data_IF_907278774347
#
_entry.id   IF_907278774347
#
_cell.length_a   1.000
_cell.length_b   1.000
_cell.length_c   1.000
_cell.angle_alpha   90.00
_cell.angle_beta   90.00
_cell.angle_gamma   90.00
#
_symmetry.space_group_name_H-M   'P 1'
#
loop_
_entity.id
_entity.type
_entity.pdbx_description
1 polymer ?
#
# COMPACT_ATOMS: atom_id res chain seq x y z
N UNK A 1 -69.32 58.29 -34.69
CA UNK A 1 -68.56 57.01 -33.71
C UNK A 1 -68.15 55.67 -34.58
N UNK A 2 -67.47 55.94 -35.18
CA UNK A 2 -66.62 54.83 -36.54
C UNK A 2 -65.57 54.07 -35.63
N UNK A 3 -66.47 52.42 -36.15
CA UNK A 3 -65.66 51.04 -35.45
C UNK A 3 -64.74 50.78 -36.13
N UNK A 4 -63.67 51.49 -36.82
CA UNK A 4 -62.78 50.94 -37.68
C UNK A 4 -61.64 50.83 -37.17
N UNK A 5 -61.13 51.47 -36.70
CA UNK A 5 -59.59 51.43 -36.16
C UNK A 5 -59.24 50.88 -35.20
N UNK A 6 -60.10 49.64 -34.71
CA UNK A 6 -60.26 49.23 -33.09
C UNK A 6 -59.12 48.07 -33.49
N UNK A 7 -59.51 47.15 -34.88
CA UNK A 7 -59.51 45.96 -35.28
C UNK A 7 -57.85 46.06 -36.29
N UNK A 8 -57.45 46.81 -35.98
CA UNK A 8 -55.71 46.43 -37.05
C UNK A 8 -54.47 46.57 -35.90
N UNK A 9 -54.96 47.46 -34.14
CA UNK A 9 -53.73 47.41 -33.40
C UNK A 9 -53.79 45.99 -32.20
N UNK A 10 -54.85 45.09 -32.24
CA UNK A 10 -55.09 43.85 -31.96
C UNK A 10 -54.23 42.49 -32.38
N UNK A 11 -54.10 42.77 -33.63
CA UNK A 11 -53.88 41.61 -34.45
C UNK A 11 -52.36 41.42 -34.12
N UNK A 12 -51.73 42.67 -34.41
CA UNK A 12 -49.81 42.78 -34.12
C UNK A 12 -49.85 43.02 -33.19
N UNK A 13 -50.59 42.93 -31.86
CA UNK A 13 -50.23 42.61 -30.72
C UNK A 13 -50.25 41.45 -30.35
N UNK A 14 -51.05 40.67 -30.73
CA UNK A 14 -51.04 39.25 -30.28
C UNK A 14 -49.51 38.11 -31.59
N UNK A 15 -49.42 39.06 -32.56
CA UNK A 15 -47.99 38.18 -33.45
C UNK A 15 -46.62 38.33 -32.31
N UNK A 16 -46.63 40.04 -31.77
CA UNK A 16 -45.58 40.32 -31.53
C UNK A 16 -45.42 39.06 -29.73
N UNK A 17 -45.99 39.06 -28.86
CA UNK A 17 -46.00 38.87 -27.91
C UNK A 17 -45.98 36.86 -27.91
N UNK A 18 -46.65 36.44 -29.21
CA UNK A 18 -46.21 34.99 -29.80
C UNK A 18 -45.17 34.90 -30.09
N UNK A 19 -44.29 35.92 -31.03
CA UNK A 19 -42.89 35.61 -31.24
C UNK A 19 -42.27 35.68 -29.78
N UNK A 20 -42.77 36.88 -29.10
CA UNK A 20 -40.98 36.90 -27.69
C UNK A 20 -41.12 35.82 -27.00
N UNK A 21 -42.52 35.42 -26.57
CA UNK A 21 -42.34 34.07 -25.93
C UNK A 21 -41.89 32.83 -26.59
N UNK A 22 -41.74 32.56 -28.07
CA UNK A 22 -41.35 31.12 -28.30
C UNK A 22 -39.55 31.28 -28.36
N UNK A 23 -39.40 32.41 -28.53
CA UNK A 23 -37.86 32.54 -28.46
C UNK A 23 -37.18 32.32 -26.64
N UNK A 24 -38.00 32.52 -25.62
CA UNK A 24 -37.78 32.30 -24.70
C UNK A 24 -37.57 30.61 -23.90
N UNK A 25 -39.32 30.04 -24.57
CA UNK A 25 -39.25 28.62 -24.51
C UNK A 25 -38.34 27.42 -24.86
N UNK A 26 -38.29 28.21 -26.28
CA UNK A 26 -36.91 27.31 -27.08
C UNK A 26 -35.41 27.31 -26.34
N UNK A 27 -34.86 28.66 -25.79
CA UNK A 27 -33.60 28.58 -25.36
C UNK A 27 -34.34 28.03 -23.77
N UNK A 28 -35.07 27.94 -22.86
CA UNK A 28 -35.32 27.10 -21.52
C UNK A 28 -35.27 25.65 -22.08
N UNK A 29 -35.86 25.09 -23.33
CA UNK A 29 -35.79 23.59 -23.49
C UNK A 29 -34.72 22.97 -24.15
N UNK A 30 -33.76 23.68 -24.15
CA UNK A 30 -32.44 23.77 -25.16
C UNK A 30 -32.04 23.76 -24.10
N UNK A 31 -31.99 24.90 -22.35
CA UNK A 31 -31.56 24.48 -21.88
C UNK A 31 -31.45 23.22 -20.85
N UNK A 32 -32.90 22.89 -20.65
CA UNK A 32 -32.94 21.61 -19.90
C UNK A 32 -32.39 20.65 -20.48
N UNK A 33 -32.91 20.38 -22.06
CA UNK A 33 -32.03 19.35 -22.81
C UNK A 33 -30.62 19.13 -22.69
N UNK A 34 -29.54 20.45 -22.46
CA UNK A 34 -28.59 20.18 -22.14
C UNK A 34 -28.26 19.47 -21.03
N UNK A 35 -28.64 20.76 -19.47
CA UNK A 35 -28.72 19.67 -18.39
C UNK A 35 -29.17 18.54 -18.19
N UNK A 36 -30.27 17.72 -19.10
CA UNK A 36 -30.07 16.09 -19.46
C UNK A 36 -29.49 15.33 -19.41
N UNK A 37 -28.42 15.85 -20.79
CA UNK A 37 -27.46 15.44 -21.13
C UNK A 37 -26.01 15.40 -20.28
N UNK A 38 -25.68 16.76 -19.65
CA UNK A 38 -24.73 16.74 -18.64
C UNK A 38 -25.34 15.96 -17.67
N UNK A 39 -26.36 15.50 -16.95
CA UNK A 39 -26.69 14.50 -15.82
C UNK A 39 -26.62 12.99 -16.19
N UNK A 40 -25.98 12.57 -17.65
CA UNK A 40 -25.76 11.85 -17.69
C UNK A 40 -24.37 10.87 -17.79
N UNK A 41 -23.38 12.53 -17.49
CA UNK A 41 -22.12 12.06 -17.79
C UNK A 41 -21.17 12.06 -16.32
N UNK A 42 -22.28 11.38 -15.59
CA UNK A 42 -21.12 10.97 -14.45
C UNK A 42 -20.21 9.95 -15.11
N UNK A 43 -18.56 10.19 -14.57
CA UNK A 43 -17.49 9.30 -14.96
C UNK A 43 -17.69 7.96 -14.34
N UNK A 44 -18.18 6.79 -15.05
CA UNK A 44 -17.33 5.54 -14.49
C UNK A 44 -16.47 5.30 -14.34
N UNK A 45 -15.73 5.86 -13.26
CA UNK A 45 -14.32 5.59 -12.92
C UNK A 45 -15.01 3.87 -11.96
N UNK A 46 -15.58 3.13 -12.50
CA UNK A 46 -15.84 1.84 -12.67
C UNK A 46 -14.97 0.11 -13.21
N UNK A 47 -14.26 0.20 -12.63
CA UNK A 47 -13.77 -1.15 -13.65
C UNK A 47 -13.93 -1.79 -12.86
N UNK A 48 -15.73 -2.14 -12.41
CA UNK A 48 -16.25 -3.21 -12.30
C UNK A 48 -15.60 -4.84 -12.68
N UNK A 49 -14.56 -5.31 -11.55
CA UNK A 49 -14.79 -6.79 -11.91
C UNK A 49 -15.85 -7.73 -12.16
N UNK A 50 -16.65 -7.60 -13.47
CA UNK A 50 -17.50 -8.10 -14.17
C UNK A 50 -17.01 -8.58 -15.59
N UNK A 51 -16.63 -9.91 -16.00
CA UNK A 51 -16.66 -10.33 -17.06
C UNK A 51 -15.03 -11.16 -16.87
N UNK A 52 -14.53 -11.08 -16.23
CA UNK A 52 -13.40 -11.90 -16.62
C UNK A 52 -13.13 -13.45 -15.94
N UNK A 53 -13.45 -14.14 -16.82
CA UNK A 53 -12.92 -16.02 -16.86
C UNK A 53 -11.68 -15.59 -15.94
N UNK A 54 -12.12 -16.35 -14.64
CA UNK A 54 -10.95 -17.08 -13.83
C UNK A 54 -10.27 -17.65 -14.06
N UNK A 55 -10.53 -18.44 -15.15
CA UNK A 55 -9.43 -19.73 -15.52
C UNK A 55 -8.27 -19.00 -15.75
N UNK A 56 -7.58 -18.14 -16.19
CA UNK A 56 -6.12 -17.89 -16.35
C UNK A 56 -5.75 -17.18 -15.32
N UNK A 57 -6.62 -17.11 -14.10
CA UNK A 57 -5.85 -16.44 -12.70
C UNK A 57 -5.39 -17.65 -11.89
N UNK A 58 -3.48 -17.29 -11.78
CA UNK A 58 -3.21 -18.08 -10.81
C UNK A 58 -2.91 -17.36 -9.49
N UNK A 59 -2.15 -18.31 -8.30
CA UNK A 59 -2.64 -18.07 -6.93
C UNK A 59 -1.61 -17.22 -6.55
N UNK A 60 -0.66 -16.94 -7.34
CA UNK A 60 0.55 -16.23 -7.37
C UNK A 60 0.09 -14.81 -7.86
N UNK A 61 -1.25 -14.20 -8.70
CA UNK A 61 -1.15 -13.09 -9.03
C UNK A 61 -2.04 -12.19 -8.64
N UNK A 62 -2.73 -12.95 -7.12
CA UNK A 62 -3.11 -12.46 -6.29
C UNK A 62 -2.48 -12.19 -4.84
N UNK A 63 -1.88 -11.14 -4.20
CA UNK A 63 -0.78 -10.79 -3.11
C UNK A 63 -2.57 -10.96 -1.81
N UNK A 64 -1.34 -11.18 -0.93
CA UNK A 64 -2.06 -11.56 0.24
C UNK A 64 -2.92 -10.18 0.42
N UNK A 65 -2.17 -9.12 0.70
CA UNK A 65 -3.31 -7.65 1.00
C UNK A 65 -4.89 -8.14 0.23
N UNK A 66 -4.30 -8.00 -1.18
CA UNK A 66 -5.56 -8.33 -2.23
C UNK A 66 -6.26 -9.67 -1.56
N UNK A 67 -6.17 -10.74 -1.08
CA UNK A 67 -7.13 -11.81 -0.62
C UNK A 67 -7.33 -11.40 0.84
N UNK A 68 -6.69 -10.36 1.91
CA UNK A 68 -7.36 -10.43 2.98
C UNK A 68 -8.79 -8.91 2.92
N UNK A 69 -8.41 -8.14 1.26
CA UNK A 69 -9.48 -7.52 1.11
C UNK A 69 -10.65 -8.12 0.53
N UNK A 70 -10.60 -9.11 -0.31
CA UNK A 70 -11.66 -9.93 -0.64
C UNK A 70 -12.22 -10.89 0.51
N UNK A 71 -11.85 -11.01 1.37
CA UNK A 71 -12.11 -11.81 2.58
C UNK A 71 -13.02 -10.97 3.08
N UNK A 72 -12.58 -9.74 3.22
CA UNK A 72 -13.10 -8.55 4.37
C UNK A 72 -14.31 -7.91 3.89
N UNK A 73 -14.52 -8.55 2.22
CA UNK A 73 -16.12 -7.74 2.02
C UNK A 73 -16.29 -9.00 2.18
N UNK A 74 -16.38 -10.32 1.57
CA UNK A 74 -17.10 -11.43 1.35
C UNK A 74 -18.06 -11.97 2.99
N UNK A 75 -17.10 -11.02 4.01
CA UNK A 75 -17.20 -11.36 5.16
C UNK A 75 -18.80 -10.73 5.32
N UNK A 76 -18.74 -9.28 4.66
CA UNK A 76 -19.74 -7.96 5.07
C UNK A 76 -21.03 -8.23 4.01
N UNK A 77 -20.20 -9.03 3.60
CA UNK A 77 -21.68 -9.86 2.25
C UNK A 77 -22.36 -10.78 2.91
N UNK A 78 -21.89 -11.74 3.75
CA UNK A 78 -22.24 -12.71 4.52
C UNK A 78 -22.07 -13.95 3.90
N UNK A 79 -20.68 -13.92 3.04
CA UNK A 79 -20.19 -15.04 2.08
C UNK A 79 -18.96 -15.62 3.03
N UNK A 80 -19.46 -16.91 3.02
CA UNK A 80 -18.05 -17.68 3.87
C UNK A 80 -16.91 -17.60 2.65
N UNK A 81 -15.11 -17.49 2.90
CA UNK A 81 -14.88 -18.16 1.98
C UNK A 81 -14.45 -19.51 1.26
N UNK A 82 -15.31 -20.47 2.19
CA UNK A 82 -15.13 -21.46 1.38
C UNK A 82 -16.50 -21.37 -0.32
N UNK A 83 -17.52 -21.08 0.65
CA UNK A 83 -18.55 -20.61 -0.58
C UNK A 83 -18.17 -19.50 -1.62
N UNK A 84 -17.47 -18.40 -1.16
CA UNK A 84 -16.81 -17.93 -2.30
C UNK A 84 -15.98 -18.29 -3.02
N UNK A 85 -15.21 -19.32 -3.03
CA UNK A 85 -14.39 -20.14 -3.42
C UNK A 85 -15.31 -21.15 -4.20
N UNK A 86 -16.44 -21.75 -4.01
CA UNK A 86 -16.83 -22.51 -4.77
C UNK A 86 -17.64 -21.98 -6.11
N UNK A 87 -18.09 -20.72 -5.49
CA UNK A 87 -18.47 -19.57 -6.59
C UNK A 87 -17.20 -19.16 -7.70
N UNK A 88 -16.34 -18.95 -7.25
CA UNK A 88 -14.75 -18.55 -8.16
C UNK A 88 -14.70 -19.96 -9.23
N UNK A 89 -14.78 -21.40 -8.28
CA UNK A 89 -14.50 -22.56 -9.55
C UNK A 89 -15.52 -22.98 -10.52
N UNK A 90 -16.91 -22.18 -10.06
CA UNK A 90 -18.22 -22.69 -10.77
C UNK A 90 -18.08 -20.96 -12.19
N UNK A 91 -17.08 -20.17 -11.80
CA UNK A 91 -16.66 -19.31 -12.46
C UNK A 91 -15.23 -19.43 -13.61
N UNK A 92 -14.71 -20.56 -13.56
CA UNK A 92 -13.74 -21.09 -14.05
C UNK A 92 -12.20 -21.19 -13.35
N UNK A 93 -12.27 -21.29 -12.10
CA UNK A 93 -11.20 -20.87 -11.55
C UNK A 93 -11.15 -22.53 -11.10
N UNK A 94 -9.43 -22.24 -11.39
CA UNK A 94 -9.28 -24.33 -11.10
C UNK A 94 -8.95 -24.84 -9.44
N UNK A 95 -9.24 -25.87 -9.83
CA UNK A 95 -8.98 -26.33 -8.00
C UNK A 95 -8.03 -26.30 -7.46
N UNK A 96 -7.03 -26.40 -8.20
CA UNK A 96 -5.39 -26.38 -6.98
C UNK A 96 -5.11 -24.63 -6.69
N UNK A 97 -5.42 -23.76 -7.63
CA UNK A 97 -5.90 -22.28 -7.03
C UNK A 97 -6.22 -22.31 -6.49
N UNK A 98 -7.98 -22.82 -6.10
CA UNK A 98 -8.64 -22.55 -4.91
C UNK A 98 -8.33 -22.79 -3.43
N UNK A 99 -7.81 -23.88 -4.01
CA UNK A 99 -7.35 -25.34 -3.06
C UNK A 99 -6.15 -24.37 -2.24
N UNK A 100 -5.05 -23.46 -3.06
CA UNK A 100 -3.91 -23.06 -2.26
C UNK A 100 -4.89 -21.44 -1.86
N UNK A 101 -5.38 -20.66 -2.83
CA UNK A 101 -6.27 -19.93 -1.86
C UNK A 101 -7.03 -19.72 -0.43
N UNK A 102 -7.11 -21.08 -0.41
CA UNK A 102 -8.00 -21.61 1.18
C UNK A 102 -6.67 -21.47 1.68
N UNK A 103 -6.07 -22.59 1.86
CA UNK A 103 -4.67 -22.31 2.65
C UNK A 103 -4.13 -21.14 3.15
N UNK A 104 -3.91 -20.36 2.08
CA UNK A 104 -3.48 -18.75 2.10
C UNK A 104 -4.09 -17.93 3.08
N UNK A 105 -5.57 -18.07 2.65
CA UNK A 105 -6.66 -17.20 3.77
C UNK A 105 -6.73 -17.75 4.97
N UNK A 106 -6.41 -18.96 5.32
CA UNK A 106 -7.15 -19.59 7.08
C UNK A 106 -5.41 -19.61 7.71
N UNK A 107 -4.11 -19.05 7.06
CA UNK A 107 -3.24 -18.59 7.54
C UNK A 107 -3.24 -17.13 7.67
N UNK A 108 -3.50 -16.25 7.11
CA UNK A 108 -3.84 -15.13 7.01
C UNK A 108 -4.84 -14.41 8.41
N UNK A 109 -6.17 -15.45 8.42
CA UNK A 109 -7.07 -14.91 9.09
C UNK A 109 -6.60 -15.81 10.51
N UNK A 110 -6.06 -16.89 10.51
CA UNK A 110 -5.24 -17.37 12.24
C UNK A 110 -4.14 -16.09 12.57
N UNK A 111 -3.02 -15.69 11.63
CA UNK A 111 -2.43 -14.37 11.96
C UNK A 111 -2.79 -13.41 12.76
N UNK A 112 -4.00 -12.73 11.93
CA UNK A 112 -4.94 -11.86 12.46
C UNK A 112 -5.53 -11.84 13.75
N UNK A 113 -5.97 -12.85 13.88
CA UNK A 113 -6.52 -13.16 15.21
C UNK A 113 -5.54 -13.13 16.07
N UNK A 114 -4.12 -13.97 16.05
CA UNK A 114 -3.54 -13.71 16.82
C UNK A 114 -2.38 -12.25 17.23
N UNK A 115 -3.08 -11.69 16.05
CA UNK A 115 -2.23 -10.27 16.30
C UNK A 115 -3.09 -9.21 16.57
N UNK A 116 -4.71 -9.45 16.73
CA UNK A 116 -5.90 -8.67 17.60
C UNK A 116 -5.92 -9.21 19.05
N UNK A 117 -5.28 -10.58 19.31
CA UNK A 117 -5.35 -11.20 20.52
C UNK A 117 -4.10 -10.02 21.00
N UNK A 118 -2.98 -10.16 20.77
CA UNK A 118 -1.76 -9.29 21.11
C UNK A 118 -1.98 -7.93 21.41
N UNK A 119 -2.48 -7.65 20.07
CA UNK A 119 -3.13 -5.61 20.47
C UNK A 119 -4.12 -5.70 21.33
N UNK A 120 -5.09 -6.51 21.73
CA UNK A 120 -6.19 -6.31 22.76
C UNK A 120 -5.32 -6.64 23.62
N UNK A 121 -4.65 -7.61 24.57
CA UNK A 121 -3.29 -8.13 25.71
C UNK A 121 -2.98 -6.83 25.69
N UNK A 122 -2.44 -5.97 25.30
CA UNK A 122 -1.52 -4.88 25.49
C UNK A 122 -2.34 -3.63 25.88
N UNK A 123 -3.84 -3.49 25.52
CA UNK A 123 -4.34 -2.75 25.72
C UNK A 123 -5.47 -2.64 27.19
N UNK A 124 -5.50 -3.83 27.64
CA UNK A 124 -6.44 -3.91 28.74
C UNK A 124 -5.21 -4.48 30.04
N UNK A 125 -4.24 -4.86 30.04
CA UNK A 125 -3.52 -4.83 31.61
C UNK A 125 -1.95 -4.46 31.37
N UNK A 126 -1.02 -3.57 31.57
CA UNK A 126 -0.23 -2.95 32.67
C UNK A 126 0.38 -4.18 33.44
N UNK A 127 0.79 -5.07 33.44
CA UNK A 127 1.09 -6.47 34.32
C UNK A 127 1.98 -7.15 32.70
N UNK A 128 2.83 -7.99 33.40
CA UNK A 128 3.80 -8.34 32.75
C UNK A 128 3.38 -9.95 31.69
N UNK A 129 3.41 -10.00 30.68
CA UNK A 129 3.52 -10.81 29.44
C UNK A 129 4.03 -12.12 30.21
N UNK A 130 2.61 -13.25 31.01
CA UNK A 130 2.68 -14.96 30.43
C UNK A 130 3.14 -15.17 29.08
N UNK A 131 4.21 -16.12 29.33
CA UNK A 131 4.98 -16.53 27.88
C UNK A 131 3.88 -17.23 26.75
N UNK A 132 3.59 -16.66 25.84
CA UNK A 132 3.06 -17.04 24.25
C UNK A 132 3.62 -18.66 24.33
N UNK A 133 2.99 -19.76 24.73
CA UNK A 133 3.01 -20.94 24.57
C UNK A 133 2.65 -21.26 22.92
N UNK A 134 3.92 -20.92 22.14
CA UNK A 134 3.84 -21.56 20.88
C UNK A 134 3.95 -22.90 20.95
N UNK A 135 3.04 -23.82 20.76
CA UNK A 135 3.28 -24.99 20.46
C UNK A 135 4.40 -25.39 19.31
N UNK A 136 5.55 -25.48 19.73
CA UNK A 136 6.76 -26.01 19.15
C UNK A 136 6.88 -28.15 19.14
N UNK A 137 6.88 -28.87 18.07
CA UNK A 137 6.76 -30.52 18.26
C UNK A 137 7.64 -30.34 19.69
N UNK A 138 6.20 -31.49 20.49
CA UNK A 138 7.01 -32.31 21.47
C UNK A 138 8.67 -33.30 20.93
N UNK A 139 9.63 -32.70 20.49
CA UNK A 139 10.71 -33.38 20.96
C UNK A 139 11.29 -33.79 22.68
N UNK A 140 10.34 -34.50 23.81
CA UNK A 140 10.34 -34.30 24.69
C UNK A 140 11.95 -35.08 24.85
N UNK A 141 12.84 -34.75 25.43
CA UNK A 141 14.22 -35.03 26.22
C UNK A 141 13.75 -35.30 28.00
N UNK A 142 13.76 -36.20 28.59
CA UNK A 142 13.24 -36.14 29.85
C UNK A 142 14.17 -35.53 30.64
N UNK A 143 13.53 -34.62 31.09
CA UNK A 143 13.85 -33.46 32.05
C UNK A 143 14.69 -34.18 33.23
N UNK A 144 15.92 -34.72 33.21
CA UNK A 144 15.84 -35.22 34.75
C UNK A 144 15.60 -34.15 35.80
N UNK A 145 15.13 -34.68 36.72
CA UNK A 145 14.66 -34.25 37.65
C UNK A 145 15.24 -33.37 38.71
N UNK A 146 15.74 -32.55 38.91
CA UNK A 146 16.24 -31.06 39.35
C UNK A 146 16.69 -31.70 41.04
N UNK A 147 17.31 -32.76 41.05
CA UNK A 147 17.66 -32.45 42.84
C UNK A 147 18.14 -31.12 43.12
N UNK A 148 17.03 -30.96 44.27
CA UNK A 148 17.53 -29.64 44.97
C UNK A 148 19.21 -29.53 45.57
N UNK A 149 20.24 -29.66 45.29
CA UNK A 149 21.16 -29.27 45.50
C UNK A 149 21.12 -28.04 46.26
N UNK A 150 21.20 -28.40 47.91
CA UNK A 150 21.32 -27.09 48.98
C UNK A 150 22.63 -26.80 49.36
N UNK A 151 22.81 -26.17 47.85
CA UNK A 151 23.95 -25.17 47.72
C UNK A 151 23.75 -23.42 48.01
N UNK A 152 24.62 -22.80 48.13
CA UNK A 152 24.45 -21.23 48.12
C UNK A 152 24.09 -21.35 46.67
N UNK A 153 23.38 -20.21 46.12
CA UNK A 153 22.96 -19.75 44.90
C UNK A 153 24.07 -18.88 44.27
N UNK A 154 24.58 -19.45 43.21
CA UNK A 154 25.74 -18.47 42.70
C UNK A 154 24.77 -17.38 42.02
N UNK A 155 25.12 -16.27 42.31
CA UNK A 155 24.58 -15.20 41.64
C UNK A 155 24.65 -15.27 40.04
N UNK A 156 23.67 -14.91 39.49
CA UNK A 156 23.21 -14.80 37.80
C UNK A 156 23.19 -16.29 37.27
N UNK A 157 23.45 -17.85 37.91
CA UNK A 157 22.84 -19.08 37.43
C UNK A 157 21.57 -18.77 36.95
N UNK A 158 20.58 -18.05 37.10
CA UNK A 158 19.41 -18.19 36.98
C UNK A 158 19.10 -17.76 35.63
N UNK A 159 19.99 -16.82 35.27
CA UNK A 159 20.11 -15.54 34.01
C UNK A 159 20.56 -16.47 33.00
N UNK A 160 21.52 -17.48 33.04
CA UNK A 160 22.12 -18.29 32.09
C UNK A 160 21.52 -19.64 32.34
N UNK A 161 20.96 -19.97 33.13
CA UNK A 161 20.80 -21.57 33.19
C UNK A 161 19.34 -21.87 32.13
N UNK A 162 18.89 -20.65 31.78
CA UNK A 162 17.78 -20.98 30.80
C UNK A 162 18.60 -20.64 29.14
N UNK A 163 18.61 -22.30 28.85
CA UNK A 163 18.93 -22.09 27.78
C UNK A 163 17.64 -21.86 26.71
N UNK A 164 18.40 -20.97 25.65
CA UNK A 164 16.94 -20.60 24.56
C UNK A 164 16.72 -19.04 24.96
N UNK A 165 17.27 -17.98 25.16
CA UNK A 165 16.67 -17.16 24.43
C UNK A 165 18.12 -16.44 23.29
N UNK A 166 17.40 -17.15 22.06
CA UNK A 166 17.99 -16.90 20.93
C UNK A 166 18.36 -15.73 20.72
N UNK A 167 19.80 -15.65 20.31
CA UNK A 167 20.09 -14.33 19.73
C UNK A 167 19.09 -14.27 18.19
N UNK A 168 17.91 -14.03 17.47
CA UNK A 168 17.56 -14.37 16.65
C UNK A 168 18.20 -13.10 15.23
N UNK A 169 18.68 -13.71 14.34
CA UNK A 169 19.74 -13.46 13.35
C UNK A 169 18.70 -12.20 12.53
N UNK A 170 19.34 -10.98 12.59
CA UNK A 170 18.47 -9.85 11.86
C UNK A 170 17.39 -10.00 11.36
N UNK A 171 16.16 -10.09 10.77
CA UNK A 171 15.26 -9.91 10.67
C UNK A 171 15.37 -9.35 8.84
N UNK A 172 15.69 -9.98 7.85
CA UNK A 172 15.36 -8.69 6.34
C UNK A 172 13.78 -8.72 6.75
N UNK A 173 13.66 -7.81 7.26
CA UNK A 173 12.49 -6.74 7.01
C UNK A 173 12.26 -6.35 5.33
N UNK A 174 11.68 -6.43 4.16
CA UNK A 174 11.76 -5.88 3.48
C UNK A 174 11.25 -4.46 3.49
N UNK A 175 12.43 -3.21 3.32
CA UNK A 175 12.41 -1.99 3.97
C UNK A 175 10.89 -1.31 2.75
N UNK A 176 9.76 -0.69 4.00
CA UNK A 176 8.36 -0.44 3.22
C UNK A 176 8.77 0.51 2.28
N UNK A 177 7.63 0.33 1.13
CA UNK A 177 7.81 1.49 -0.17
C UNK A 177 8.07 3.14 0.30
N UNK A 178 7.39 2.92 1.35
CA UNK A 178 6.97 4.33 2.09
C UNK A 178 8.46 4.62 3.22
N UNK A 179 9.42 4.28 3.44
CA UNK A 179 10.52 4.17 4.39
C UNK A 179 10.84 5.63 4.67
N UNK A 180 10.72 6.30 5.66
CA UNK A 180 11.55 7.53 5.75
C UNK A 180 13.01 7.44 6.44
N UNK A 181 13.87 7.84 6.07
CA UNK A 181 15.24 8.19 6.33
C UNK A 181 15.70 8.47 7.99
N UNK A 182 16.16 7.60 9.02
CA UNK A 182 16.34 8.48 10.05
C UNK A 182 17.67 7.97 10.46
N UNK A 183 18.21 8.79 11.42
CA UNK A 183 19.66 8.33 11.89
C UNK A 183 20.03 7.04 12.04
N UNK A 184 21.23 6.50 11.64
CA UNK A 184 21.82 5.33 11.73
C UNK A 184 21.41 4.25 10.40
N UNK A 185 20.59 5.33 9.54
CA UNK A 185 20.41 4.40 8.54
C UNK A 185 21.67 3.72 7.66
N UNK A 186 22.03 2.88 6.76
CA UNK A 186 22.56 2.86 6.06
C UNK A 186 22.13 3.35 4.38
N UNK A 187 23.42 3.99 3.71
CA UNK A 187 22.64 4.16 2.19
C UNK A 187 23.52 3.48 1.49
N UNK A 188 23.79 3.05 0.02
CA UNK A 188 24.57 2.42 -0.40
C UNK A 188 24.09 3.03 -1.85
N UNK A 189 25.49 3.77 -2.11
CA UNK A 189 25.66 4.43 -3.69
C UNK A 189 26.50 3.88 -4.47
N UNK A 190 26.25 2.95 -6.01
CA UNK A 190 26.83 2.46 -6.51
C UNK A 190 27.29 3.00 -7.58
N UNK A 191 28.12 3.39 -8.29
CA UNK A 191 28.27 4.60 -9.33
C UNK A 191 29.74 3.03 -10.29
N UNK A 192 28.63 3.24 -11.54
CA UNK A 192 28.87 2.54 -12.97
C UNK A 192 29.26 3.52 -14.26
N UNK A 193 29.99 2.44 -15.75
CA UNK A 193 30.02 3.23 -16.33
C UNK A 193 31.29 3.32 -17.11
N UNK A 194 31.60 4.64 -17.19
CA UNK A 194 32.86 5.42 -17.53
C UNK A 194 33.94 4.98 -15.89
N UNK A 195 33.34 5.48 -14.55
CA UNK A 195 33.92 4.98 -13.97
C UNK A 195 32.99 4.02 -12.99
N UNK A 196 33.51 3.53 -11.77
CA UNK A 196 33.44 2.61 -11.19
C UNK A 196 33.61 3.38 -9.24
N UNK A 197 32.80 3.39 -8.47
CA UNK A 197 33.05 3.65 -7.31
C UNK A 197 31.31 3.23 -6.41
N UNK A 198 31.82 2.57 -4.89
CA UNK A 198 30.77 1.90 -4.32
C UNK A 198 31.03 2.93 -2.83
N UNK A 199 30.33 3.76 -2.46
CA UNK A 199 29.96 4.51 -1.37
C UNK A 199 28.90 3.52 -0.27
N UNK A 200 29.51 3.46 0.42
CA UNK A 200 28.26 2.70 1.64
C UNK A 200 28.52 4.28 3.14
N UNK A 201 26.99 4.92 3.01
CA UNK A 201 26.82 6.19 3.43
C UNK A 201 26.12 5.88 4.71
N UNK A 202 26.68 5.79 6.08
CA UNK A 202 25.54 5.72 7.09
C UNK A 202 25.02 7.93 7.33
N UNK A 203 23.56 7.46 7.62
CA UNK A 203 23.17 8.35 8.18
C UNK A 203 23.49 9.14 9.78
N UNK A 204 24.03 10.46 9.55
CA UNK A 204 24.71 11.06 10.83
C UNK A 204 23.18 10.95 11.63
N UNK A 205 23.76 11.63 12.98
CA UNK A 205 22.79 11.99 14.11
C UNK A 205 22.16 13.44 13.70
N UNK A 206 22.54 14.00 12.99
CA UNK A 206 22.33 15.95 12.45
C UNK A 206 21.46 15.28 11.20
N UNK A 207 20.95 13.99 11.03
CA UNK A 207 20.37 13.47 9.26
C UNK A 207 20.93 13.95 8.00
N UNK A 208 22.51 13.68 7.97
CA UNK A 208 23.11 13.82 6.79
C UNK A 208 24.17 12.96 6.46
N UNK A 209 24.17 12.72 5.11
CA UNK A 209 25.22 11.85 4.55
C UNK A 209 26.62 12.47 3.96
N UNK A 210 27.69 12.19 4.08
CA UNK A 210 28.95 12.36 3.45
C UNK A 210 29.42 11.68 2.24
N UNK A 211 29.37 12.03 1.24
CA UNK A 211 30.41 12.03 -0.04
C UNK A 211 31.41 12.61 -0.15
N UNK A 212 32.82 11.85 -0.76
CA UNK A 212 34.07 12.25 -0.19
C UNK A 212 34.20 13.60 -1.54
N UNK A 213 34.21 14.73 -1.49
CA UNK A 213 34.66 15.91 -2.49
C UNK A 213 33.05 16.28 -2.40
N UNK A 214 31.98 16.05 -1.79
CA UNK A 214 30.72 16.38 -1.69
C UNK A 214 29.65 17.21 -1.31
N UNK A 215 30.89 17.42 0.42
CA UNK A 215 29.90 17.58 1.40
C UNK A 215 29.05 17.17 1.62
N UNK A 216 28.52 17.55 3.37
CA UNK A 216 27.57 16.69 3.65
C UNK A 216 25.60 17.14 2.77
N UNK A 217 24.75 16.16 2.97
CA UNK A 217 23.74 15.60 2.14
C UNK A 217 22.90 15.66 2.99
N UNK A 218 21.88 16.30 3.35
CA UNK A 218 20.49 16.21 4.07
C UNK A 218 19.57 14.99 3.53
N UNK A 219 19.36 13.80 4.01
CA UNK A 219 18.66 13.10 3.87
C UNK A 219 17.48 12.36 5.37
N UNK A 220 17.76 13.28 6.36
CA UNK A 220 16.65 12.93 7.35
C UNK A 220 15.23 13.05 6.74
N UNK A 221 13.59 12.79 7.04
CA UNK A 221 12.44 12.68 6.61
C UNK A 221 12.56 12.72 5.12
N UNK A 222 12.94 12.24 4.69
CA UNK A 222 13.00 12.37 3.57
C UNK A 222 12.55 10.43 2.94
N UNK A 223 11.94 10.35 1.91
CA UNK A 223 11.57 9.21 1.38
C UNK A 223 12.66 8.28 0.19
N UNK A 224 13.01 7.35 0.34
CA UNK A 224 14.27 6.51 -0.53
C UNK A 224 13.90 7.69 -2.04
N UNK A 225 13.10 7.77 -2.03
CA UNK A 225 13.26 8.22 -4.10
C UNK A 225 13.44 9.67 -4.21
N UNK A 226 13.10 10.24 -2.84
CA UNK A 226 13.40 11.77 -2.57
C UNK A 226 14.94 11.64 -2.02
N UNK A 227 15.67 10.79 -1.31
CA UNK A 227 16.70 10.76 -1.09
C UNK A 227 17.72 10.43 -2.38
N UNK A 228 17.58 9.17 -3.16
CA UNK A 228 17.74 9.14 -4.25
C UNK A 228 18.37 10.55 -5.25
N UNK A 229 16.69 10.93 -5.62
CA UNK A 229 17.04 12.33 -6.31
C UNK A 229 17.97 13.40 -6.08
N UNK A 230 18.23 13.59 -4.54
CA UNK A 230 19.17 14.38 -3.93
C UNK A 230 20.28 14.42 -4.11
N UNK A 231 20.70 13.03 -3.92
CA UNK A 231 22.56 12.49 -4.00
C UNK A 231 22.73 12.09 -5.15
N UNK A 232 21.70 11.94 -6.26
CA UNK A 232 22.36 11.97 -7.88
C UNK A 232 22.24 13.32 -7.98
N UNK A 233 21.31 14.68 -7.45
CA UNK A 233 21.71 15.62 -7.87
C UNK A 233 22.96 16.61 -7.65
N UNK A 234 24.04 16.34 -6.22
CA UNK A 234 24.87 16.38 -6.21
C UNK A 234 26.14 15.84 -6.97
N UNK A 235 25.77 14.32 -7.10
CA UNK A 235 26.80 13.36 -7.67
C UNK A 235 26.98 13.99 -9.04
N UNK A 236 26.07 14.36 -9.90
CA UNK A 236 26.00 15.42 -11.29
C UNK A 236 27.59 16.19 -11.49
N UNK A 237 27.81 16.94 -10.26
CA UNK A 237 28.68 17.83 -9.73
C UNK A 237 30.24 17.55 -10.02
N UNK A 238 30.03 16.17 -9.15
CA UNK A 238 31.41 15.61 -9.43
C UNK A 238 31.73 14.79 -10.63
N UNK A 239 30.56 14.23 -10.97
CA UNK A 239 30.90 13.08 -12.19
C UNK A 239 29.83 13.58 -13.72
N UNK A 240 31.00 14.95 -14.53
CA UNK A 240 30.57 15.17 -15.53
C UNK A 240 29.57 14.38 -16.54
N UNK A 241 30.05 12.95 -16.11
CA UNK A 241 29.71 12.25 -17.92
C UNK A 241 28.39 11.51 -17.09
N UNK A 242 28.01 12.29 -16.18
CA UNK A 242 25.87 11.75 -15.34
C UNK A 242 25.29 13.29 -15.83
N UNK A 243 24.67 12.67 -16.86
CA UNK A 243 23.79 13.62 -17.12
C UNK A 243 22.17 13.40 -17.38
N UNK A 244 21.03 13.36 -17.03
CA UNK A 244 19.63 12.60 -16.95
C UNK A 244 19.40 13.04 -18.40
N UNK A 245 18.74 12.04 -19.03
CA UNK A 245 18.03 11.92 -20.16
C UNK A 245 19.11 12.65 -21.65
N UNK A 246 20.51 12.32 -21.29
CA UNK A 246 21.31 12.18 -22.40
C UNK A 246 21.63 11.29 -22.90
N UNK A 247 21.52 10.72 -24.12
CA UNK A 247 22.09 9.56 -25.05
C UNK A 247 23.11 9.33 -24.63
N UNK A 248 24.16 10.52 -24.54
CA UNK A 248 25.45 10.19 -24.14
C UNK A 248 26.01 10.38 -22.73
N UNK A 249 25.32 9.76 -22.09
CA UNK A 249 25.57 9.55 -20.58
C UNK A 249 26.64 8.46 -20.47
N UNK A 250 27.79 7.98 -20.12
CA UNK A 250 28.80 7.67 -19.85
C UNK A 250 28.64 6.90 -17.88
N UNK A 251 27.88 7.74 -17.27
CA UNK A 251 28.21 7.24 -16.25
C UNK A 251 26.92 7.32 -15.41
N UNK A 252 26.52 5.67 -14.75
CA UNK A 252 25.66 5.67 -13.96
C UNK A 252 25.71 5.59 -12.35
N UNK A 253 24.46 5.93 -11.83
CA UNK A 253 24.40 5.57 -10.44
C UNK A 253 22.96 5.19 -9.71
N UNK A 254 23.31 4.28 -8.77
CA UNK A 254 21.63 4.08 -8.15
C UNK A 254 22.11 3.86 -6.47
N UNK A 255 20.97 4.28 -6.33
CA UNK A 255 21.50 4.70 -4.57
C UNK A 255 20.23 3.13 -3.68
N UNK A 256 20.50 2.59 -3.20
CA UNK A 256 19.84 1.23 -2.62
C UNK A 256 19.97 1.45 -0.63
#
# INVERSE_FOLDING_TARGET
MHWSDFARFGFAFLIYHYHWNMRKTNSLFFRLIVMLIALAAVPVNGQGLSGNDLSRVKASDVSDAQLTTIIERGEKEGLSPQQALEMARARGMSASVANELLQRAEQLMARQESENAAVSALRTNGEPLAPLQASAPEDSIPTLPEEEEEGPQIFGKSLFAKKHQGFEPGMNVPTPVNYVLGPGDELVVDIWGATTNLHQLTVSTEGTVGIDNLGPIYVQGLTMQQAEERILSKLKQLYRGMEPGNSNATTFARIS
#
